data_IF_059760758072
#
_entry.id   IF_059760758072
#
_cell.length_a   1.000
_cell.length_b   1.000
_cell.length_c   1.000
_cell.angle_alpha   90.00
_cell.angle_beta   90.00
_cell.angle_gamma   90.00
#
_symmetry.space_group_name_H-M   'P 1'
#
loop_
_entity.id
_entity.type
_entity.pdbx_description
1 polymer ?
#
# COMPACT_ATOMS: atom_id res chain seq x y z
N UNK A 1 4.22 13.73 -1.59
CA UNK A 1 3.03 13.39 -2.25
C UNK A 1 2.50 13.44 -0.52
N UNK A 2 1.28 14.07 -0.54
CA UNK A 2 0.60 14.66 0.40
C UNK A 2 -0.98 13.45 0.26
N UNK A 3 -0.56 11.82 0.70
CA UNK A 3 -2.16 11.32 0.82
C UNK A 3 -2.73 11.46 2.42
N UNK A 4 -3.87 11.51 2.32
CA UNK A 4 -4.79 11.34 3.25
C UNK A 4 -5.00 10.19 3.30
N UNK A 5 -5.34 9.80 5.36
CA UNK A 5 -4.78 8.31 6.14
C UNK A 5 -6.03 8.49 6.91
N UNK A 6 -6.55 7.18 6.71
CA UNK A 6 -7.60 6.72 7.49
C UNK A 6 -7.38 5.37 8.29
N UNK A 7 -7.57 4.86 9.18
CA UNK A 7 -7.40 3.26 9.80
C UNK A 7 -8.00 2.61 8.39
N UNK A 8 -6.82 1.63 7.70
CA UNK A 8 -6.93 0.93 6.67
C UNK A 8 -6.97 0.86 5.12
N UNK A 9 -6.61 2.42 5.40
CA UNK A 9 -6.27 2.83 4.11
C UNK A 9 -5.76 4.80 3.39
N UNK A 10 -4.95 4.38 2.78
CA UNK A 10 -4.45 5.87 2.17
C UNK A 10 -4.89 6.50 0.82
N UNK A 11 -5.04 7.37 0.39
CA UNK A 11 -6.03 7.64 -0.90
C UNK A 11 -5.83 9.60 -1.01
N UNK A 12 -5.61 9.66 -2.33
CA UNK A 12 -5.63 11.09 -2.93
C UNK A 12 -6.81 11.48 -3.24
N UNK A 13 -7.39 12.41 -2.82
CA UNK A 13 -8.43 13.08 -3.49
C UNK A 13 -8.81 14.86 -3.97
N UNK A 14 -8.96 15.08 -4.79
CA UNK A 14 -9.48 16.61 -5.70
C UNK A 14 -10.20 16.77 -6.27
N UNK A 15 -10.99 17.57 -5.91
CA UNK A 15 -12.45 18.38 -6.34
C UNK A 15 -13.46 17.39 -6.05
N UNK A 16 -13.66 16.72 -4.84
CA UNK A 16 -14.50 16.12 -3.92
C UNK A 16 -14.71 14.25 -4.93
N UNK A 17 -13.37 14.04 -5.95
CA UNK A 17 -13.38 12.60 -6.27
C UNK A 17 -12.00 12.02 -5.92
N UNK A 18 -12.09 10.56 -5.65
CA UNK A 18 -10.83 9.88 -5.52
C UNK A 18 -10.35 9.52 -6.45
N UNK A 19 -8.73 9.86 -6.90
CA UNK A 19 -8.31 10.21 -7.77
C UNK A 19 -7.19 8.66 -7.41
N UNK A 20 -6.63 8.26 -6.18
CA UNK A 20 -5.92 6.99 -5.75
C UNK A 20 -6.63 6.69 -4.49
N UNK A 21 -6.15 5.84 -4.24
CA UNK A 21 -6.64 4.64 -3.11
C UNK A 21 -6.26 3.60 -3.20
N UNK A 22 -5.16 2.80 -1.82
CA UNK A 22 -4.76 2.01 -1.55
C UNK A 22 -5.48 1.48 0.14
N UNK A 23 -5.66 0.49 0.21
CA UNK A 23 -7.07 -0.51 1.06
C UNK A 23 -5.66 -1.28 1.56
N UNK A 24 -5.83 -1.68 3.09
CA UNK A 24 -5.21 -3.11 3.84
C UNK A 24 -6.62 -3.06 4.82
N UNK A 25 -6.25 -4.51 5.49
CA UNK A 25 -6.40 -4.47 7.10
C UNK A 25 -5.35 -5.29 7.55
N UNK A 26 -5.91 -5.23 9.17
CA UNK A 26 -4.62 -5.89 10.16
C UNK A 26 -5.25 -7.32 10.04
N UNK A 27 -4.26 -7.94 9.97
CA UNK A 27 -4.22 -10.03 10.54
C UNK A 27 -3.55 -10.23 11.36
N UNK A 28 -3.51 -11.54 11.71
CA UNK A 28 -1.92 -11.87 12.53
C UNK A 28 -2.20 -11.36 13.89
N UNK A 29 -3.25 -11.43 14.41
CA UNK A 29 -3.10 -10.69 15.56
C UNK A 29 -2.87 -9.27 15.59
N UNK A 30 -2.88 -8.92 14.53
CA UNK A 30 -2.51 -7.23 15.01
C UNK A 30 -1.16 -7.37 14.23
N UNK A 31 -0.21 -7.97 13.79
CA UNK A 31 1.05 -7.61 13.47
C UNK A 31 1.13 -7.89 12.12
N UNK A 32 0.10 -7.75 11.39
CA UNK A 32 0.54 -7.72 9.37
C UNK A 32 -0.46 -7.27 9.15
N UNK A 33 0.03 -6.28 8.22
CA UNK A 33 -0.58 -5.69 7.31
C UNK A 33 -1.22 -6.49 5.94
N UNK A 34 -2.16 -6.78 5.74
CA UNK A 34 -2.93 -7.02 4.38
C UNK A 34 -3.37 -6.18 3.35
N UNK A 35 -2.91 -6.26 2.45
CA UNK A 35 -2.95 -4.87 1.33
C UNK A 35 -3.84 -6.15 0.35
N UNK A 36 -5.13 -5.10 0.24
CA UNK A 36 -6.18 -6.00 -0.58
C UNK A 36 -6.07 -5.69 -1.69
N UNK A 37 -6.35 -4.09 -1.86
CA UNK A 37 -6.62 -3.14 -3.46
C UNK A 37 -5.73 -2.11 -3.43
N UNK A 38 -5.44 -1.58 -4.89
CA UNK A 38 -4.77 -0.09 -5.09
C UNK A 38 -5.49 -0.02 -6.49
N UNK A 39 -5.89 1.34 -6.39
CA UNK A 39 -7.10 1.73 -7.17
C UNK A 39 -6.15 3.06 -7.68
N UNK A 40 -5.81 3.74 -8.49
CA UNK A 40 -5.33 4.85 -9.21
C UNK A 40 -5.78 5.08 -10.84
N UNK A 41 -6.86 6.63 -10.66
CA UNK A 41 -7.38 6.95 -12.15
C UNK A 41 -6.48 7.06 -12.89
N UNK A 42 -6.72 6.89 -14.02
CA UNK A 42 -5.68 6.74 -15.35
C UNK A 42 -5.37 7.74 -15.66
N UNK A 43 -5.77 9.49 -15.07
CA UNK A 43 -5.11 10.32 -15.08
C UNK A 43 -4.20 10.52 -14.42
N UNK A 44 -4.06 9.78 -13.43
CA UNK A 44 -2.50 9.65 -12.60
C UNK A 44 -1.39 8.47 -12.79
N UNK A 45 -1.58 7.47 -13.89
CA UNK A 45 -0.99 6.51 -14.38
C UNK A 45 0.05 7.28 -15.36
N UNK A 46 1.38 6.30 -14.85
CA UNK A 46 2.62 6.56 -15.15
C UNK A 46 3.44 7.64 -14.56
N UNK A 47 2.77 8.30 -13.03
CA UNK A 47 3.23 9.56 -12.15
C UNK A 47 3.57 8.20 -11.28
N UNK A 48 3.55 7.60 -10.60
CA UNK A 48 4.14 6.40 -9.62
C UNK A 48 3.52 6.50 -8.40
N UNK A 49 1.81 6.94 -8.46
CA UNK A 49 1.33 7.35 -7.18
C UNK A 49 0.95 6.05 -6.79
N UNK A 50 0.70 5.01 -7.45
CA UNK A 50 0.51 3.28 -7.06
C UNK A 50 1.46 3.20 -6.25
N UNK A 51 3.23 3.65 -6.37
CA UNK A 51 4.01 3.01 -5.82
C UNK A 51 4.30 3.52 -4.38
N UNK A 52 4.14 5.31 -4.57
CA UNK A 52 3.75 5.89 -3.37
C UNK A 52 3.05 5.58 -2.11
N UNK A 53 1.79 5.40 -2.62
CA UNK A 53 0.69 4.89 -1.96
C UNK A 53 1.35 3.37 -1.45
N UNK A 54 2.14 2.77 -1.88
CA UNK A 54 2.24 0.97 -1.63
C UNK A 54 3.42 1.77 0.06
N UNK A 55 3.80 2.34 -0.61
CA UNK A 55 5.48 2.86 0.27
C UNK A 55 4.79 3.46 1.85
N UNK A 56 3.64 4.30 1.60
CA UNK A 56 3.32 5.30 2.87
C UNK A 56 2.28 3.82 3.55
N UNK A 57 1.95 2.66 2.87
CA UNK A 57 1.60 1.70 3.50
C UNK A 57 2.80 0.81 4.58
N UNK A 58 3.84 0.34 3.52
CA UNK A 58 5.10 -0.34 3.81
C UNK A 58 5.52 0.57 5.34
N UNK A 59 5.95 1.72 4.97
CA UNK A 59 6.87 2.73 6.29
C UNK A 59 5.83 2.69 7.49
N UNK A 60 4.51 2.87 7.21
CA UNK A 60 4.14 2.66 8.38
C UNK A 60 3.70 0.93 9.32
N UNK A 61 3.64 0.13 8.71
CA UNK A 61 3.82 -1.16 9.15
C UNK A 61 5.45 -1.30 9.27
N UNK A 62 6.20 -0.71 8.95
CA UNK A 62 7.58 -0.70 9.59
C UNK A 62 8.11 0.29 10.73
N UNK A 63 7.35 1.39 10.75
CA UNK A 63 7.29 1.88 11.72
C UNK A 63 6.33 1.11 13.50
N UNK A 64 5.43 0.75 13.13
CA UNK A 64 4.76 -0.19 13.98
C UNK A 64 5.30 -1.72 14.12
N UNK A 65 6.85 -1.93 13.56
CA UNK A 65 7.16 -3.24 13.84
C UNK A 65 6.33 -4.34 13.06
N UNK A 66 5.23 -4.22 12.12
CA UNK A 66 4.56 -4.88 11.68
C UNK A 66 5.33 -5.56 9.99
N UNK A 67 4.36 -6.51 9.68
CA UNK A 67 4.95 -7.09 8.57
C UNK A 67 3.59 -6.93 7.49
N UNK A 68 4.00 -7.01 6.24
CA UNK A 68 2.91 -6.92 5.01
C UNK A 68 2.70 -8.14 4.65
N UNK A 69 1.39 -8.54 4.22
CA UNK A 69 1.11 -9.20 3.33
C UNK A 69 0.45 -8.69 1.89
N UNK A 70 0.87 -8.43 0.88
CA UNK A 70 0.73 -8.37 -0.44
C UNK A 70 -0.39 -9.24 -0.96
N UNK A 71 -1.78 -8.85 -0.85
CA UNK A 71 -2.78 -9.74 -1.41
C UNK A 71 -2.99 -9.59 -3.01
N UNK A 72 -3.06 -8.13 -3.41
CA UNK A 72 -3.67 -7.72 -4.25
C UNK A 72 -2.55 -7.73 -5.47
N UNK A 73 -2.99 -7.71 -6.45
CA UNK A 73 -2.49 -8.24 -7.69
C UNK A 73 -0.88 -7.59 -8.06
N UNK A 74 -1.33 -5.66 -8.37
CA UNK A 74 -0.28 -4.68 -7.67
C UNK A 74 0.54 -5.02 -6.66
N UNK A 75 0.63 -4.96 -5.53
CA UNK A 75 1.04 -5.21 -4.38
C UNK A 75 2.16 -6.77 -4.59
N UNK A 76 1.58 -8.05 -5.41
CA UNK A 76 2.34 -8.98 -5.39
C UNK A 76 3.59 -8.63 -6.29
N UNK A 77 3.30 -7.81 -7.60
CA UNK A 77 3.67 -7.64 -8.22
C UNK A 77 5.26 -6.44 -8.05
N UNK A 78 4.73 -5.32 -7.32
CA UNK A 78 5.79 -4.31 -6.84
C UNK A 78 6.88 -5.11 -5.97
N UNK A 79 6.23 -6.00 -4.64
CA UNK A 79 7.09 -6.88 -4.22
C UNK A 79 7.96 -7.89 -5.01
N UNK A 80 7.58 -8.39 -6.01
CA UNK A 80 8.85 -9.54 -7.18
C UNK A 80 9.53 -8.65 -7.65
N UNK A 81 8.72 -7.33 -7.98
CA UNK A 81 9.96 -6.41 -9.11
C UNK A 81 11.06 -5.74 -8.25
N UNK A 82 10.78 -5.34 -6.69
CA UNK A 82 11.99 -4.84 -5.89
C UNK A 82 12.22 -5.23 -5.07
N UNK A 83 12.58 -6.77 -4.76
CA UNK A 83 12.96 -7.15 -3.58
C UNK A 83 13.50 -6.71 -2.69
N UNK A 84 14.49 -5.46 -3.19
CA UNK A 84 15.39 -4.93 -2.19
C UNK A 84 14.89 -4.22 -1.25
N UNK A 85 13.34 -3.51 -1.42
CA UNK A 85 12.82 -2.36 -0.99
C UNK A 85 11.58 -2.96 -0.22
N UNK A 86 11.00 -4.07 -0.51
CA UNK A 86 9.83 -5.01 0.13
C UNK A 86 9.75 -6.25 0.56
N UNK A 87 10.93 -7.08 0.39
CA UNK A 87 11.10 -8.41 0.69
C UNK A 87 10.87 -8.95 2.24
N UNK A 88 12.12 -7.69 2.94
CA UNK A 88 12.23 -7.71 4.41
C UNK A 88 11.24 -7.46 5.11
N UNK A 89 10.04 -6.78 4.88
CA UNK A 89 8.87 -6.94 5.83
C UNK A 89 8.08 -7.84 5.28
N UNK A 90 8.05 -8.49 3.93
CA UNK A 90 7.11 -9.04 3.54
C UNK A 90 6.56 -10.46 4.64
N UNK A 91 5.29 -10.69 4.68
CA UNK A 91 4.94 -11.70 5.75
C UNK A 91 4.82 -13.20 4.68
N UNK A 92 5.72 -14.18 5.77
CA UNK A 92 5.55 -14.91 4.58
C UNK A 92 5.16 -16.32 5.89
N UNK A 93 4.35 -16.65 5.50
CA UNK A 93 3.17 -17.96 5.94
C UNK A 93 4.18 -19.14 6.16
#
# INVERSE_FOLDING_TARGET
MDFQHEPGRYFLEADGKRLAEITYTTINDGQTYAINSTIVDPALRGQGVAAALLDAVVDEARANGMTVHPICSYARKAFFNQPDKYQEIQYKP
#
